data_IF_053217994371
#
_entry.id   IF_053217994371
#
_cell.length_a   1.000
_cell.length_b   1.000
_cell.length_c   1.000
_cell.angle_alpha   90.00
_cell.angle_beta   90.00
_cell.angle_gamma   90.00
#
_symmetry.space_group_name_H-M   'P 1'
#
loop_
_entity.id
_entity.type
_entity.pdbx_description
1 polymer ?
#
# COMPACT_ATOMS: atom_id res chain seq x y z
N UNK A 1 -8.42 22.91 3.62
CA UNK A 1 -9.40 22.44 1.81
C UNK A 1 -8.67 21.08 2.07
N UNK A 2 -9.46 19.56 1.93
CA UNK A 2 -9.06 18.55 1.85
C UNK A 2 -9.49 18.39 0.12
N UNK A 3 -8.18 17.98 -0.71
CA UNK A 3 -8.32 17.80 -2.17
C UNK A 3 -8.62 16.87 -2.93
N UNK A 4 -7.90 15.87 -2.82
CA UNK A 4 -8.55 14.18 -3.04
C UNK A 4 -7.48 13.30 -2.47
N UNK A 5 -8.00 12.30 -1.81
CA UNK A 5 -7.32 11.02 -2.00
C UNK A 5 -6.66 10.02 -2.70
N UNK A 6 -5.87 9.94 -2.68
CA UNK A 6 -5.40 8.40 -3.52
C UNK A 6 -5.64 7.23 -2.76
N UNK A 7 -5.73 6.18 -3.89
CA UNK A 7 -6.46 4.87 -2.83
C UNK A 7 -6.02 4.71 -4.20
N UNK A 8 -5.15 2.84 -3.53
CA UNK A 8 -4.88 1.74 -4.43
C UNK A 8 -6.00 0.77 -4.59
N UNK A 9 -6.98 0.31 -4.64
CA UNK A 9 -7.92 -0.71 -3.89
C UNK A 9 -7.73 -2.34 -4.08
N UNK A 10 -6.20 -2.36 -4.18
CA UNK A 10 -5.85 -3.51 -4.12
C UNK A 10 -5.34 -4.29 -2.84
N UNK A 11 -6.02 -3.43 -2.02
CA UNK A 11 -5.59 -4.33 0.00
C UNK A 11 -6.02 -5.64 -0.19
N UNK A 12 -4.98 -6.33 -0.72
CA UNK A 12 -5.17 -7.93 -0.63
C UNK A 12 -6.22 -8.35 0.86
N UNK A 13 -6.55 -9.52 1.07
CA UNK A 13 -6.82 -10.21 2.17
C UNK A 13 -5.68 -10.26 3.14
N UNK A 14 -4.94 -10.39 2.86
CA UNK A 14 -3.52 -10.85 3.63
C UNK A 14 -2.91 -8.91 4.25
N UNK A 15 -3.43 -8.36 3.44
CA UNK A 15 -2.84 -6.98 4.24
C UNK A 15 -3.72 -6.65 5.43
N UNK A 16 -5.04 -7.18 5.05
CA UNK A 16 -6.04 -6.81 6.90
C UNK A 16 -5.93 -7.92 7.50
N UNK A 17 -5.39 -9.26 7.27
CA UNK A 17 -4.98 -9.90 7.95
C UNK A 17 -3.81 -9.18 8.93
N UNK A 18 -3.01 -8.92 8.11
CA UNK A 18 -1.59 -8.38 8.96
C UNK A 18 -1.65 -7.12 9.92
N UNK A 19 -2.61 -5.88 8.97
CA UNK A 19 -3.05 -4.66 9.64
C UNK A 19 -4.16 -4.32 9.99
N UNK A 20 -4.92 -5.23 10.81
CA UNK A 20 -6.62 -4.66 11.65
C UNK A 20 -6.74 -3.59 11.85
N UNK A 21 -7.95 -3.27 11.42
CA UNK A 21 -8.58 -1.58 11.61
C UNK A 21 -8.40 -0.91 9.87
N UNK A 22 -7.90 -1.26 9.10
CA UNK A 22 -7.64 -0.49 7.51
C UNK A 22 -9.09 -0.05 7.37
N UNK A 23 -8.46 1.23 6.87
CA UNK A 23 -10.15 1.69 6.08
C UNK A 23 -10.74 1.31 5.10
N UNK A 24 -11.83 1.25 4.74
CA UNK A 24 -12.97 0.58 4.18
C UNK A 24 -13.05 1.66 2.98
N UNK A 25 -13.21 1.35 1.17
CA UNK A 25 -13.80 1.54 0.42
C UNK A 25 -15.11 1.46 0.36
N UNK A 26 -16.37 2.21 0.05
CA UNK A 26 -17.31 2.32 -0.71
C UNK A 26 -17.70 3.13 -1.33
N UNK A 27 -18.08 2.73 -2.27
CA UNK A 27 -19.08 3.76 -3.55
C UNK A 27 -17.98 5.35 -3.92
N UNK A 28 -16.64 5.05 -4.02
CA UNK A 28 -15.60 5.65 -4.46
C UNK A 28 -15.46 6.58 -3.30
N UNK A 29 -14.93 6.41 -1.80
CA UNK A 29 -15.33 7.22 -0.65
C UNK A 29 -14.16 6.01 0.25
N UNK A 30 -13.35 6.66 1.00
CA UNK A 30 -12.69 6.04 2.15
C UNK A 30 -13.41 6.03 3.59
N UNK A 31 -13.64 4.97 4.30
CA UNK A 31 -14.57 5.32 5.41
C UNK A 31 -13.00 4.78 6.98
N UNK A 32 -13.21 5.34 7.74
CA UNK A 32 -12.41 5.35 8.68
C UNK A 32 -13.52 4.61 10.01
N UNK A 33 -12.12 3.41 10.53
CA UNK A 33 -13.07 3.22 12.39
C UNK A 33 -12.90 4.53 13.04
N UNK A 34 -13.92 4.19 13.96
CA UNK A 34 -13.59 4.96 15.57
C UNK A 34 -12.67 4.43 16.54
N UNK A 35 -11.91 3.66 16.44
CA UNK A 35 -10.78 3.66 17.42
C UNK A 35 -9.88 4.55 17.62
N UNK A 36 -9.26 4.63 18.90
CA UNK A 36 -8.67 5.74 19.47
C UNK A 36 -7.20 6.13 18.87
N UNK A 37 -6.53 6.70 18.55
CA UNK A 37 -5.08 6.74 17.58
C UNK A 37 -5.23 6.55 16.08
N UNK A 38 -4.49 5.90 15.80
CA UNK A 38 -4.46 5.93 13.95
C UNK A 38 -5.58 5.14 13.63
N UNK A 39 -6.45 3.86 14.53
CA UNK A 39 -6.99 3.09 14.17
C UNK A 39 -6.63 1.72 13.65
N UNK A 40 -5.39 1.95 13.15
CA UNK A 40 -5.00 0.58 12.67
C UNK A 40 -3.69 -0.24 13.50
N UNK A 41 -3.62 -1.31 14.00
CA UNK A 41 -2.47 -1.54 14.51
C UNK A 41 -1.51 -3.28 13.73
N UNK A 42 -0.92 -3.43 13.83
CA UNK A 42 -0.11 -4.81 13.32
C UNK A 42 -0.38 -6.22 14.02
N UNK A 43 -0.11 -6.89 13.34
CA UNK A 43 -0.34 -8.70 13.86
C UNK A 43 1.35 -8.98 13.10
N UNK A 44 2.11 -8.86 14.43
CA UNK A 44 3.76 -9.61 14.24
C UNK A 44 3.48 -11.28 13.74
N UNK A 45 2.72 -11.77 13.98
CA UNK A 45 2.92 -13.38 13.80
C UNK A 45 2.39 -13.53 12.53
N UNK A 46 1.13 -12.80 12.11
CA UNK A 46 0.69 -12.85 10.55
C UNK A 46 2.14 -11.72 9.49
N UNK A 47 2.50 -10.84 10.49
CA UNK A 47 3.73 -10.27 9.37
C UNK A 47 4.73 -11.12 8.83
N UNK A 48 5.32 -11.71 10.13
CA UNK A 48 6.29 -12.73 10.21
C UNK A 48 6.67 -13.45 8.63
N UNK A 49 5.22 -14.03 8.42
CA UNK A 49 4.77 -14.74 7.07
C UNK A 49 5.60 -14.69 6.25
N UNK A 50 5.37 -12.87 6.10
CA UNK A 50 5.79 -12.10 4.78
C UNK A 50 6.97 -11.53 4.82
N UNK A 51 8.04 -12.14 5.02
CA UNK A 51 9.58 -11.86 4.69
C UNK A 51 9.89 -10.75 3.44
N UNK A 52 10.56 -9.61 4.03
CA UNK A 52 10.85 -8.74 2.58
C UNK A 52 11.84 -9.34 1.53
N UNK A 53 12.02 -9.33 0.52
CA UNK A 53 12.52 -9.30 -0.67
C UNK A 53 13.04 -8.14 -1.15
N UNK A 54 14.81 -8.85 -1.14
CA UNK A 54 15.34 -7.41 -1.71
C UNK A 54 15.77 -7.83 -3.32
N UNK A 55 14.79 -7.38 -3.77
CA UNK A 55 14.82 -7.34 -5.81
C UNK A 55 14.75 -6.61 -6.31
N UNK A 56 15.67 -6.11 -7.00
CA UNK A 56 16.00 -4.60 -7.82
C UNK A 56 14.34 -4.28 -8.74
N UNK A 57 13.82 -2.72 -8.45
CA UNK A 57 12.81 -2.71 -9.38
C UNK A 57 13.25 -2.48 -10.65
N UNK A 58 12.78 -3.58 -11.27
CA UNK A 58 13.45 -3.32 -12.91
C UNK A 58 12.85 -1.93 -13.65
N UNK A 59 11.64 -1.50 -13.15
CA UNK A 59 10.86 -0.47 -13.57
C UNK A 59 11.91 0.92 -13.46
N UNK A 60 12.65 1.00 -12.57
CA UNK A 60 13.25 2.90 -11.95
C UNK A 60 14.48 1.99 -13.07
N UNK A 61 15.03 1.03 -14.15
CA UNK A 61 15.60 0.84 -14.79
C UNK A 61 15.43 1.54 -16.30
N UNK A 62 14.73 2.40 -15.99
CA UNK A 62 14.20 2.97 -17.36
C UNK A 62 14.92 3.56 -18.69
N UNK A 63 15.09 3.26 -19.91
CA UNK A 63 15.49 3.96 -21.05
C UNK A 63 14.90 4.31 -21.92
N UNK A 64 15.09 5.62 -22.55
CA UNK A 64 14.71 5.84 -24.33
C UNK A 64 14.87 4.58 -25.03
N UNK A 65 14.53 4.42 -26.41
CA UNK A 65 15.40 3.54 -27.32
C UNK A 65 16.47 3.77 -27.85
N UNK A 66 17.36 4.70 -27.58
CA UNK A 66 18.82 4.80 -28.00
C UNK A 66 19.28 4.02 -26.81
N UNK A 67 19.08 3.89 -25.79
CA UNK A 67 19.73 3.60 -24.49
C UNK A 67 19.75 4.75 -23.24
N UNK A 68 19.66 5.84 -23.78
CA UNK A 68 19.73 6.65 -22.47
C UNK A 68 18.84 6.60 -21.24
N UNK A 69 19.40 6.74 -19.80
CA UNK A 69 18.59 6.51 -18.75
C UNK A 69 17.82 8.00 -18.49
N UNK A 70 16.19 7.35 -18.45
CA UNK A 70 15.71 8.32 -17.90
C UNK A 70 14.68 8.12 -16.80
N UNK A 71 14.34 9.38 -16.43
CA UNK A 71 13.56 9.59 -15.00
C UNK A 71 12.40 8.25 -15.60
N UNK A 72 11.99 6.90 -14.48
CA UNK A 72 10.87 6.22 -14.84
C UNK A 72 9.54 6.92 -14.58
#
# INVERSE_FOLDING_TARGET
NFGIQEWCSDFTDKLRDVFPGMPEVKDGYIYLNDQPGIGVDIDEEEAAKYPCKNILPEWTLSRWPDGTAARP
#
